data_IF_195374104308
#
_entry.id   IF_195374104308
#
_cell.length_a   1.000
_cell.length_b   1.000
_cell.length_c   1.000
_cell.angle_alpha   90.00
_cell.angle_beta   90.00
_cell.angle_gamma   90.00
#
_symmetry.space_group_name_H-M   'P 1'
#
loop_
_entity.id
_entity.type
_entity.pdbx_description
1 polymer ?
#
# COMPACT_ATOMS: atom_id res chain seq x y z
N UNK A 1 -11.98 -5.93 10.66
CA UNK A 1 -11.05 -5.90 11.70
C UNK A 1 -12.71 -5.29 13.05
N UNK A 2 -13.61 -5.48 12.93
CA UNK A 2 -14.56 -4.89 13.58
C UNK A 2 -15.76 -6.16 13.61
N UNK A 3 -15.44 -7.45 13.64
CA UNK A 3 -15.99 -8.76 13.68
C UNK A 3 -15.34 -9.36 14.98
N UNK A 4 -16.44 -9.85 15.40
CA UNK A 4 -16.61 -10.85 16.67
C UNK A 4 -15.35 -11.85 16.79
N UNK A 5 -15.10 -12.71 15.36
CA UNK A 5 -14.24 -13.52 15.18
C UNK A 5 -13.07 -13.47 14.39
N UNK A 6 -11.99 -14.13 14.62
CA UNK A 6 -10.76 -13.96 13.85
C UNK A 6 -11.17 -14.78 12.71
N UNK A 7 -11.06 -14.78 10.89
CA UNK A 7 -11.66 -15.33 9.46
C UNK A 7 -10.59 -15.06 8.53
N UNK A 8 -10.53 -15.94 7.75
CA UNK A 8 -9.11 -15.40 6.76
C UNK A 8 -10.02 -15.19 5.78
N UNK A 9 -9.46 -13.99 5.02
CA UNK A 9 -9.48 -13.78 4.04
C UNK A 9 -9.51 -14.96 2.92
N UNK A 10 -10.74 -14.73 2.03
CA UNK A 10 -10.92 -15.79 0.71
C UNK A 10 -10.50 -15.12 -0.16
N UNK A 11 -9.83 -13.93 -0.31
CA UNK A 11 -8.48 -13.69 -1.58
C UNK A 11 -7.43 -13.69 -1.60
N UNK A 12 -6.98 -13.03 0.02
CA UNK A 12 -5.04 -13.49 0.24
C UNK A 12 -4.49 -14.45 1.09
N UNK A 13 -5.69 -15.19 1.55
CA UNK A 13 -5.64 -16.03 2.65
C UNK A 13 -4.95 -15.38 4.29
N UNK A 14 -5.16 -14.76 4.23
CA UNK A 14 -4.46 -14.00 4.80
C UNK A 14 -5.37 -13.76 6.42
N UNK A 15 -5.31 -14.31 7.51
CA UNK A 15 -5.82 -13.83 8.97
C UNK A 15 -6.07 -12.66 9.15
N UNK A 16 -7.29 -11.87 9.42
CA UNK A 16 -7.83 -11.38 9.87
C UNK A 16 -8.31 -10.97 11.60
N UNK A 17 -8.04 -10.29 12.39
CA UNK A 17 -7.92 -10.35 13.76
C UNK A 17 -9.48 -9.08 14.00
N UNK A 18 -10.49 -9.06 14.95
CA UNK A 18 -10.82 -8.15 15.95
C UNK A 18 -9.40 -7.28 16.31
N UNK A 19 -9.99 -5.53 16.18
CA UNK A 19 -8.95 -4.76 16.41
C UNK A 19 -8.92 -4.45 18.10
N UNK A 20 -10.13 -4.70 18.59
CA UNK A 20 -10.32 -4.38 20.23
C UNK A 20 -9.34 -4.46 21.13
N UNK A 21 -8.03 -4.98 21.04
CA UNK A 21 -7.14 -5.11 21.70
C UNK A 21 -6.07 -3.90 21.02
N UNK A 22 -6.24 -3.62 20.30
CA UNK A 22 -5.33 -2.75 19.89
C UNK A 22 -5.67 -0.86 19.69
N UNK A 23 -7.14 -1.02 19.96
CA UNK A 23 -8.11 0.44 20.35
C UNK A 23 -9.05 0.33 21.37
N UNK A 24 -9.19 1.75 22.12
CA UNK A 24 -10.23 1.79 23.36
C UNK A 24 -11.55 2.00 23.00
N UNK A 25 -11.42 2.81 22.07
CA UNK A 25 -12.38 4.08 21.67
C UNK A 25 -13.22 3.30 19.96
N UNK A 26 -14.23 4.15 20.06
CA UNK A 26 -14.70 3.87 18.54
C UNK A 26 -16.32 3.07 18.57
N UNK A 27 -16.67 3.16 17.44
CA UNK A 27 -17.93 2.52 17.19
C UNK A 27 -17.84 1.70 15.82
N UNK A 28 -18.13 0.14 15.97
CA UNK A 28 -18.27 -0.46 14.81
C UNK A 28 -19.44 -0.31 14.23
N UNK A 29 -19.44 -0.27 12.44
CA UNK A 29 -20.10 -0.09 11.23
C UNK A 29 -19.89 -1.01 10.14
N UNK A 30 -21.29 -1.25 9.41
CA UNK A 30 -21.09 -1.79 8.24
C UNK A 30 -21.32 -0.57 7.31
N UNK A 31 -20.64 -0.94 6.09
CA UNK A 31 -20.59 -0.17 5.14
C UNK A 31 -22.32 -0.36 4.53
N UNK A 32 -22.68 0.46 3.79
CA UNK A 32 -23.67 0.30 2.94
C UNK A 32 -24.27 -1.24 2.06
N UNK A 33 -24.91 -1.62 1.91
CA UNK A 33 -25.20 -3.13 1.43
C UNK A 33 -25.17 -3.30 0.23
N UNK A 34 -25.12 -1.55 -0.61
CA UNK A 34 -25.20 -1.33 -2.17
C UNK A 34 -23.71 -1.81 -2.59
N UNK A 35 -22.76 -1.61 -1.19
CA UNK A 35 -20.62 -1.12 -1.48
C UNK A 35 -20.91 -3.21 -1.54
N UNK A 36 -20.83 -3.51 -0.34
CA UNK A 36 -20.82 -4.55 0.32
C UNK A 36 -20.40 -5.91 -0.32
N UNK A 37 -21.10 -6.35 -1.37
CA UNK A 37 -20.62 -7.43 -2.51
C UNK A 37 -19.48 -6.64 -3.80
N UNK A 38 -19.18 -6.13 -3.61
CA UNK A 38 -18.09 -5.47 -4.69
C UNK A 38 -16.49 -5.05 -3.99
N UNK A 39 -16.88 -5.50 -2.70
CA UNK A 39 -15.46 -5.10 -1.55
C UNK A 39 -14.46 -6.38 -0.93
N UNK A 40 -13.74 -6.96 -0.94
CA UNK A 40 -12.68 -7.67 -0.15
C UNK A 40 -14.08 -7.40 1.20
N UNK A 41 -13.52 -8.65 2.27
CA UNK A 41 -14.14 -8.33 3.41
C UNK A 41 -13.80 -7.63 4.61
N UNK A 42 -12.26 -7.70 4.35
CA UNK A 42 -11.49 -6.34 5.31
C UNK A 42 -11.86 -5.09 5.17
N UNK A 43 -12.73 -4.61 4.01
CA UNK A 43 -13.45 -3.55 3.76
C UNK A 43 -14.71 -2.96 4.03
N UNK A 44 -15.56 -4.00 4.23
CA UNK A 44 -17.21 -4.23 4.51
C UNK A 44 -17.64 -3.95 5.87
N UNK A 45 -16.65 -3.67 6.49
CA UNK A 45 -16.45 -2.73 7.90
C UNK A 45 -16.01 -2.19 8.42
N UNK A 46 -16.23 -1.23 9.26
CA UNK A 46 -15.53 0.22 9.70
C UNK A 46 -15.51 0.17 11.07
N UNK A 47 -14.53 0.63 11.88
CA UNK A 47 -14.42 1.64 12.89
C UNK A 47 -14.31 2.77 12.78
N UNK A 48 -15.67 3.38 13.27
CA UNK A 48 -15.82 5.29 13.10
C UNK A 48 -15.54 6.03 14.43
N UNK A 49 -14.66 7.09 14.83
CA UNK A 49 -14.26 7.92 15.94
C UNK A 49 -15.09 8.80 15.95
N UNK A 50 -16.38 9.14 16.62
CA UNK A 50 -17.35 10.50 16.49
C UNK A 50 -16.43 11.16 17.42
N UNK A 51 -16.18 10.10 18.52
CA UNK A 51 -15.67 11.56 19.78
C UNK A 51 -14.01 11.53 19.80
N UNK A 52 -13.65 12.77 20.27
CA UNK A 52 -12.47 12.76 20.73
C UNK A 52 -11.55 13.43 19.26
N UNK A 53 -10.94 14.16 19.54
CA UNK A 53 -10.10 14.77 18.34
C UNK A 53 -8.97 13.98 17.70
N UNK A 54 -8.58 13.22 18.73
CA UNK A 54 -7.30 12.17 17.90
C UNK A 54 -7.34 10.66 18.94
N UNK A 55 -7.47 9.59 18.32
CA UNK A 55 -7.73 8.22 18.36
C UNK A 55 -6.67 7.05 17.65
N UNK A 56 -6.07 6.61 18.77
CA UNK A 56 -4.53 5.74 18.13
C UNK A 56 -4.95 4.36 18.56
N UNK A 57 -4.57 3.48 17.71
CA UNK A 57 -4.35 2.25 17.81
C UNK A 57 -2.58 2.49 17.93
N UNK A 58 -2.14 1.26 19.18
CA UNK A 58 -1.07 0.58 19.59
C UNK A 58 -0.94 -0.41 19.28
N UNK A 59 0.32 -0.39 18.09
CA UNK A 59 0.44 -2.10 17.47
C UNK A 59 1.53 -2.44 18.36
N UNK A 60 1.86 -3.68 18.91
CA UNK A 60 3.28 -4.70 19.44
C UNK A 60 4.08 -5.12 18.33
N UNK A 61 4.65 -5.22 17.31
CA UNK A 61 5.47 -5.97 16.78
C UNK A 61 6.53 -6.90 17.04
N UNK A 62 6.14 -8.28 16.82
CA UNK A 62 6.55 -9.24 17.65
C UNK A 62 8.45 -8.94 17.80
N UNK A 63 9.20 -8.37 16.50
CA UNK A 63 10.49 -7.95 16.32
C UNK A 63 10.57 -6.65 17.07
N UNK A 64 10.08 -6.01 17.55
CA UNK A 64 9.85 -4.80 18.20
C UNK A 64 10.50 -3.65 18.10
N UNK A 65 11.23 -2.89 18.51
CA UNK A 65 12.14 -1.89 17.81
C UNK A 65 13.50 -2.19 16.58
N UNK A 66 13.36 -0.92 16.08
CA UNK A 66 14.95 -1.10 14.98
C UNK A 66 14.37 -2.68 13.68
N UNK A 67 13.54 -2.56 13.82
CA UNK A 67 13.14 -3.77 12.26
C UNK A 67 12.42 -2.83 11.30
N UNK A 68 12.02 -3.05 10.35
CA UNK A 68 11.40 -2.62 9.27
C UNK A 68 10.01 -3.16 9.57
N UNK A 69 9.09 -1.95 9.19
CA UNK A 69 7.52 -2.73 9.17
C UNK A 69 7.04 -1.70 7.93
N UNK A 70 6.56 -2.46 7.26
CA UNK A 70 5.44 -1.78 6.16
C UNK A 70 3.89 -1.80 7.01
N UNK A 71 2.90 -0.32 7.13
CA UNK A 71 2.39 -0.61 7.60
C UNK A 71 1.10 0.45 6.46
N UNK A 72 -0.04 -0.28 6.35
CA UNK A 72 -0.91 -0.21 5.62
C UNK A 72 -2.41 0.33 6.21
N UNK A 73 -2.80 1.45 6.43
CA UNK A 73 -4.10 2.22 6.48
C UNK A 73 -5.20 1.84 5.32
N UNK A 74 -6.16 0.59 5.92
CA UNK A 74 -7.18 0.73 4.57
C UNK A 74 -9.13 1.45 4.82
N UNK A 75 -9.19 2.27 3.83
CA UNK A 75 -10.64 2.58 4.50
C UNK A 75 -11.65 2.61 2.99
N UNK A 76 -12.79 2.14 3.35
CA UNK A 76 -13.79 2.13 2.40
C UNK A 76 -14.58 2.91 2.88
N UNK A 77 -15.45 4.02 2.65
CA UNK A 77 -16.72 4.63 3.55
C UNK A 77 -17.45 3.95 3.23
N UNK A 78 -18.31 4.06 1.66
CA UNK A 78 -19.26 2.96 1.32
C UNK A 78 -20.80 3.41 2.12
N UNK A 79 -20.61 4.99 2.41
CA UNK A 79 -21.63 5.27 3.21
C UNK A 79 -21.88 4.87 4.56
N UNK A 80 -21.15 4.51 5.07
CA UNK A 80 -21.32 3.70 6.25
C UNK A 80 -22.10 4.18 7.43
N UNK A 81 -22.01 5.58 7.47
CA UNK A 81 -23.23 6.36 8.37
C UNK A 81 -24.29 7.21 7.84
N UNK A 82 -24.38 6.63 6.57
CA UNK A 82 -26.15 6.99 5.81
C UNK A 82 -25.90 8.45 5.63
N UNK A 83 -24.92 9.59 5.58
CA UNK A 83 -25.00 10.76 5.28
C UNK A 83 -24.67 11.07 4.19
N UNK A 84 -24.10 10.11 3.06
CA UNK A 84 -23.52 10.45 2.20
C UNK A 84 -22.75 11.57 2.02
N UNK A 85 -21.75 12.00 2.88
CA UNK A 85 -20.78 12.74 3.08
C UNK A 85 -19.39 12.16 2.94
N UNK A 86 -18.62 12.66 2.25
CA UNK A 86 -17.20 11.98 2.07
C UNK A 86 -16.37 12.71 3.23
N UNK A 87 -16.12 12.15 4.65
CA UNK A 87 -15.14 12.81 5.83
C UNK A 87 -13.79 13.17 4.93
N UNK A 88 -13.00 13.71 5.29
CA UNK A 88 -11.55 14.24 5.11
C UNK A 88 -11.31 13.45 6.49
N UNK A 89 -10.30 13.35 7.15
CA UNK A 89 -9.40 13.51 7.90
C UNK A 89 -7.64 13.06 8.11
N UNK A 90 -6.70 13.23 9.15
CA UNK A 90 -5.74 13.22 9.18
C UNK A 90 -5.28 11.97 9.49
N UNK A 91 -4.12 11.09 8.85
CA UNK A 91 -3.79 10.20 9.72
C UNK A 91 -2.11 10.49 10.02
N UNK A 92 -1.69 10.22 11.26
CA UNK A 92 -0.52 10.40 11.86
C UNK A 92 0.23 8.86 12.42
N UNK A 93 1.69 9.09 12.27
CA UNK A 93 2.55 7.96 12.83
C UNK A 93 2.95 8.87 13.84
N UNK A 94 2.48 7.85 15.12
CA UNK A 94 3.24 8.36 16.58
C UNK A 94 3.36 10.79 16.67
N UNK A 95 3.70 11.08 16.44
CA UNK A 95 3.37 12.94 16.29
C UNK A 95 3.30 13.27 14.91
N UNK A 96 3.84 12.28 14.44
CA UNK A 96 3.81 12.82 12.87
C UNK A 96 2.88 12.47 11.87
N UNK A 97 2.46 13.51 10.91
CA UNK A 97 1.35 13.61 10.58
C UNK A 97 1.99 12.80 8.91
N UNK A 98 0.97 11.59 8.63
CA UNK A 98 1.57 10.41 7.65
C UNK A 98 0.72 11.43 6.61
N UNK A 99 -0.32 11.41 6.28
CA UNK A 99 -0.77 11.78 5.40
C UNK A 99 -2.42 12.32 5.65
N UNK A 100 -3.35 12.55 4.90
CA UNK A 100 -4.65 12.85 4.72
C UNK A 100 -5.49 12.33 4.09
N UNK A 101 -6.35 11.92 4.53
CA UNK A 101 -7.22 10.59 4.08
C UNK A 101 -8.40 11.28 3.37
N UNK A 102 -8.66 11.35 2.13
CA UNK A 102 -9.55 11.42 1.10
C UNK A 102 -10.88 10.50 0.10
N UNK A 103 -11.52 11.20 -0.14
CA UNK A 103 -12.32 10.02 -0.82
C UNK A 103 -12.67 11.19 -2.04
N UNK A 104 -12.60 10.20 -3.74
CA UNK A 104 -13.21 10.82 -4.73
C UNK A 104 -14.72 10.73 -4.26
N UNK A 105 -15.52 8.89 -3.80
CA UNK A 105 -16.90 9.02 -4.09
C UNK A 105 -17.37 7.52 -2.93
N UNK A 106 -18.41 7.35 -2.51
CA UNK A 106 -18.40 6.25 -2.11
C UNK A 106 -17.87 5.08 -1.96
N UNK A 107 -17.58 4.43 -3.00
CA UNK A 107 -16.92 3.53 -4.07
C UNK A 107 -15.38 3.58 -3.72
N UNK A 108 -14.76 4.72 -3.41
CA UNK A 108 -13.37 4.61 -3.55
C UNK A 108 -12.36 3.93 -2.08
N UNK A 109 -11.78 3.08 -2.17
CA UNK A 109 -10.85 2.45 -1.95
C UNK A 109 -9.40 3.07 -1.59
N UNK A 110 -9.26 3.99 -0.71
CA UNK A 110 -7.81 4.52 -0.33
C UNK A 110 -7.31 3.67 0.59
N UNK A 111 -5.89 3.56 0.01
CA UNK A 111 -4.78 2.95 0.92
C UNK A 111 -3.65 3.84 1.07
N UNK A 112 -3.53 3.91 2.88
CA UNK A 112 -2.35 4.42 3.07
C UNK A 112 -1.30 3.59 3.07
N UNK A 113 -0.28 3.40 2.46
CA UNK A 113 1.38 2.48 3.17
C UNK A 113 2.31 4.02 3.61
N UNK A 114 2.92 3.21 4.50
CA UNK A 114 4.16 3.70 5.15
C UNK A 114 5.12 2.48 5.42
N UNK A 115 6.32 2.80 4.92
CA UNK A 115 7.46 1.87 5.89
C UNK A 115 8.49 2.69 6.90
N UNK A 116 8.55 2.30 7.89
CA UNK A 116 8.70 2.65 9.36
C UNK A 116 9.81 1.48 10.17
N UNK A 117 10.63 2.17 10.78
CA UNK A 117 11.36 1.43 11.78
C UNK A 117 11.05 2.48 13.19
N UNK A 118 10.62 1.88 13.70
CA UNK A 118 10.01 2.25 15.01
C UNK A 118 11.69 2.45 15.82
N UNK A 119 11.39 3.21 16.70
CA UNK A 119 12.43 3.41 18.37
C UNK A 119 12.52 3.15 19.01
N UNK A 120 11.25 2.59 19.60
CA UNK A 120 9.97 1.92 20.57
C UNK A 120 9.42 0.36 20.58
N UNK A 121 9.07 -0.26 21.44
CA UNK A 121 8.25 -1.46 20.83
C UNK A 121 7.16 -1.05 20.11
N UNK A 122 6.65 0.01 20.59
CA UNK A 122 5.31 -0.13 19.84
C UNK A 122 5.14 0.76 18.83
N UNK A 123 4.39 0.76 18.09
CA UNK A 123 3.72 1.92 16.81
C UNK A 123 2.32 2.45 16.91
N UNK A 124 2.34 3.93 17.24
CA UNK A 124 1.08 4.45 17.20
C UNK A 124 0.47 4.87 16.36
N UNK A 125 -0.43 4.45 15.43
CA UNK A 125 -1.35 5.09 14.13
C UNK A 125 -2.77 5.75 14.40
N UNK A 126 -2.47 7.04 14.64
CA UNK A 126 -3.61 7.51 14.95
C UNK A 126 -4.86 8.58 13.91
N UNK A 127 -5.75 8.41 13.83
CA UNK A 127 -6.89 8.97 13.64
C UNK A 127 -7.37 10.35 13.74
N UNK A 128 -6.76 11.69 13.50
CA UNK A 128 -7.07 12.93 13.92
C UNK A 128 -8.49 13.59 13.08
N UNK A 129 -9.51 13.75 13.91
CA UNK A 129 -10.46 14.97 13.14
C UNK A 129 -10.15 16.30 12.75
N UNK A 130 -10.56 16.84 11.71
CA UNK A 130 -10.10 18.12 11.20
C UNK A 130 -11.34 19.09 11.14
N UNK A 131 -12.71 18.25 10.98
CA UNK A 131 -13.87 18.80 11.65
C UNK A 131 -14.47 18.49 10.38
N UNK A 132 -14.04 17.75 9.00
CA UNK A 132 -15.04 17.06 7.89
C UNK A 132 -15.11 16.03 8.13
N UNK A 133 -16.24 15.68 8.78
CA UNK A 133 -16.67 14.28 8.70
C UNK A 133 -15.96 13.62 9.90
N UNK A 134 -16.29 12.39 10.02
CA UNK A 134 -16.34 11.31 11.10
C UNK A 134 -15.02 10.71 10.48
N UNK A 135 -13.98 10.92 11.23
CA UNK A 135 -12.45 9.92 10.94
C UNK A 135 -12.49 7.86 11.24
N UNK A 136 -12.40 7.24 10.62
CA UNK A 136 -12.86 6.00 10.45
C UNK A 136 -11.88 5.17 9.52
N UNK A 137 -11.48 4.05 9.91
CA UNK A 137 -10.63 2.80 9.85
C UNK A 137 -11.59 1.39 9.36
N UNK A 138 -11.44 0.97 8.11
CA UNK A 138 -11.51 -0.87 7.54
C UNK A 138 -10.48 -1.38 8.04
N UNK A 139 -9.57 -1.32 7.98
CA UNK A 139 -8.25 -2.53 8.29
C UNK A 139 -7.05 -1.74 8.61
N UNK A 140 -6.37 -2.39 9.22
CA UNK A 140 -5.05 -1.72 9.79
C UNK A 140 -3.59 -3.49 9.81
N UNK A 141 -3.21 -2.94 8.74
CA UNK A 141 -2.14 -4.25 8.58
C UNK A 141 -0.92 -3.54 8.70
N UNK A 142 -0.06 -4.49 9.71
CA UNK A 142 1.37 -4.61 9.81
C UNK A 142 2.07 -5.43 9.27
N UNK A 143 3.23 -5.49 8.52
CA UNK A 143 3.72 -6.68 7.99
C UNK A 143 5.62 -6.53 8.25
N UNK A 144 6.36 -7.35 8.72
CA UNK A 144 7.74 -6.85 8.70
C UNK A 144 8.51 -7.45 7.50
N UNK A 145 9.10 -6.54 6.78
CA UNK A 145 9.91 -6.26 5.94
C UNK A 145 11.41 -6.75 5.96
N UNK A 146 12.48 -7.03 4.92
CA UNK A 146 13.69 -7.01 5.74
C UNK A 146 14.92 -5.77 5.54
N UNK A 147 15.49 -5.40 6.55
CA UNK A 147 16.16 -4.82 6.89
C UNK A 147 16.66 -3.76 6.04
N UNK A 148 17.31 -4.92 4.93
CA UNK A 148 18.13 -4.45 3.83
C UNK A 148 17.92 -3.59 2.55
N UNK A 149 16.41 -3.99 2.62
CA UNK A 149 15.51 -3.04 1.45
C UNK A 149 14.89 -2.08 1.80
N UNK A 150 14.79 -0.67 0.78
CA UNK A 150 14.09 0.75 0.84
C UNK A 150 14.85 1.42 2.22
N UNK A 151 16.10 1.38 2.05
CA UNK A 151 17.15 2.60 2.96
C UNK A 151 17.01 3.61 2.79
N UNK A 152 16.15 4.77 3.99
CA UNK A 152 16.40 6.01 4.15
C UNK A 152 17.71 6.54 4.45
N UNK A 153 18.11 7.53 4.42
CA UNK A 153 18.69 8.45 5.07
C UNK A 153 18.31 8.83 6.61
N UNK A 154 17.05 9.52 6.73
CA UNK A 154 16.24 9.63 7.46
C UNK A 154 14.48 9.74 7.53
N UNK A 155 13.92 9.43 8.47
CA UNK A 155 12.31 9.09 8.06
C UNK A 155 11.62 7.75 7.72
N UNK A 156 10.43 7.92 7.69
CA UNK A 156 9.84 6.70 6.93
C UNK A 156 9.38 7.17 5.58
N UNK A 157 9.23 5.70 5.26
CA UNK A 157 8.59 6.40 3.24
C UNK A 157 7.63 6.37 3.30
N UNK A 158 6.64 7.32 2.82
CA UNK A 158 5.24 7.02 2.55
C UNK A 158 5.10 6.63 0.97
N UNK A 159 4.21 5.45 0.61
CA UNK A 159 4.28 5.23 -0.49
C UNK A 159 3.58 6.14 -1.35
N UNK A 160 4.01 6.44 -2.63
CA UNK A 160 3.44 7.13 -3.30
C UNK A 160 2.81 6.13 -4.26
N UNK A 161 3.59 5.66 -5.21
CA UNK A 161 3.00 4.72 -5.97
C UNK A 161 3.77 3.63 -6.59
N UNK A 162 3.46 2.61 -6.64
CA UNK A 162 4.17 0.79 -6.76
C UNK A 162 3.15 0.51 -8.24
N UNK A 163 3.69 0.04 -8.59
CA UNK A 163 3.49 -0.49 -10.41
C UNK A 163 3.73 -1.63 -10.85
N UNK A 164 2.44 -2.67 -11.17
CA UNK A 164 2.79 -3.87 -11.90
C UNK A 164 2.87 -3.10 -13.53
N UNK A 165 4.16 -2.96 -14.05
CA UNK A 165 4.60 -2.17 -15.44
C UNK A 165 4.23 -3.44 -16.29
N UNK A 166 4.08 -2.58 -17.21
CA UNK A 166 3.43 -3.57 -18.99
C UNK A 166 2.58 -4.81 -18.41
N UNK A 167 1.60 -4.74 -17.04
CA UNK A 167 0.82 -5.54 -17.36
C UNK A 167 -0.63 -5.19 -17.90
N UNK A 168 -1.05 -6.41 -18.67
CA UNK A 168 -1.80 -6.96 -19.79
C UNK A 168 -3.23 -7.27 -18.87
N UNK A 169 -3.21 -7.30 -17.86
CA UNK A 169 -4.69 -7.68 -17.04
C UNK A 169 -4.88 -6.28 -16.03
N UNK A 170 -6.33 -5.95 -15.32
CA UNK A 170 -6.60 -5.36 -14.30
C UNK A 170 -6.59 -5.75 -13.28
N UNK A 171 -5.78 -7.26 -12.72
CA UNK A 171 -5.24 -7.56 -11.64
C UNK A 171 -4.89 -7.09 -10.32
N UNK A 172 -5.01 -6.68 -9.22
CA UNK A 172 -3.82 -6.13 -8.42
C UNK A 172 -3.27 -7.59 -8.13
N UNK A 173 -2.27 -7.49 -8.01
CA UNK A 173 -0.51 -8.41 -7.08
C UNK A 173 -0.36 -7.69 -5.86
N UNK A 174 -0.38 -8.61 -4.96
CA UNK A 174 -0.23 -8.75 -3.19
C UNK A 174 -0.31 -10.64 -2.90
N UNK A 175 -0.39 -10.41 -1.49
CA UNK A 175 0.05 -11.87 -0.95
C UNK A 175 -0.96 -12.50 -1.62
N UNK A 176 -1.12 -13.97 -1.91
CA UNK A 176 0.12 -14.36 -1.78
C UNK A 176 1.91 -14.65 -2.58
N UNK A 177 1.40 -13.60 -3.62
CA UNK A 177 2.14 -13.70 -4.65
C UNK A 177 3.19 -12.70 -4.70
N UNK A 178 3.26 -12.08 -2.99
CA UNK A 178 4.21 -11.01 -2.66
C UNK A 178 4.46 -11.39 -1.28
N UNK A 179 5.88 -12.10 -1.11
CA UNK A 179 5.56 -12.43 0.59
C UNK A 179 6.01 -11.47 1.71
N UNK A 180 6.33 -10.15 1.12
CA UNK A 180 5.61 -9.23 2.04
C UNK A 180 4.52 -8.10 1.61
N UNK A 181 3.22 -8.58 1.35
CA UNK A 181 1.81 -8.54 0.83
C UNK A 181 1.74 -7.38 0.28
N UNK A 182 3.18 -6.67 -0.37
CA UNK A 182 2.95 -5.62 -1.05
C UNK A 182 1.63 -5.42 -1.95
N UNK A 183 1.34 -4.10 -2.28
CA UNK A 183 -0.18 -4.12 -3.50
C UNK A 183 0.64 -3.67 -4.56
N UNK A 184 0.71 -4.05 -5.72
CA UNK A 184 1.23 -3.69 -7.05
C UNK A 184 -0.22 -3.71 -7.72
N UNK A 185 0.05 -2.44 -8.27
CA UNK A 185 -1.08 -1.75 -9.45
C UNK A 185 -0.67 -2.18 -10.70
N UNK A 186 -1.58 -2.96 -11.75
CA UNK A 186 -0.89 -3.06 -12.79
C UNK A 186 -1.20 -1.51 -13.67
N UNK A 187 -0.39 -1.94 -14.58
CA UNK A 187 0.40 0.05 -15.26
C UNK A 187 0.60 -0.34 -16.25
N UNK A 188 0.08 0.52 -17.60
CA UNK A 188 0.39 0.31 -18.96
C UNK A 188 -0.45 1.63 -19.07
N UNK A 189 0.59 2.34 -20.41
CA UNK A 189 -0.14 3.10 -21.28
C UNK A 189 -0.45 2.23 -22.66
N UNK A 190 -1.40 2.80 -23.52
CA UNK A 190 -2.08 2.66 -24.39
C UNK A 190 -0.87 2.61 -25.79
N UNK A 191 -0.23 3.44 -25.74
CA UNK A 191 0.93 3.10 -26.64
C UNK A 191 2.27 2.63 -26.30
N UNK A 192 2.52 1.73 -25.21
CA UNK A 192 3.24 0.76 -24.95
C UNK A 192 2.98 -0.31 -25.62
N UNK A 193 4.49 -0.83 -26.09
CA UNK A 193 3.66 -2.16 -25.75
C UNK A 193 4.09 -3.33 -25.45
N UNK A 194 3.64 -4.03 -24.72
CA UNK A 194 4.37 -5.09 -23.28
C UNK A 194 5.53 -5.76 -23.86
N UNK A 195 5.76 -6.46 -23.18
CA UNK A 195 6.71 -7.69 -23.85
C UNK A 195 6.82 -8.53 -22.60
N UNK A 196 6.26 -9.67 -22.49
CA UNK A 196 5.91 -10.65 -21.33
C UNK A 196 7.25 -12.13 -21.52
N UNK A 197 7.69 -12.53 -20.64
CA UNK A 197 8.52 -13.26 -20.45
C UNK A 197 7.31 -14.78 -21.01
N UNK A 198 7.88 -15.97 -21.99
CA UNK A 198 7.15 -17.23 -21.69
C UNK A 198 7.25 -17.94 -20.67
N UNK A 199 8.05 -17.93 -19.76
CA UNK A 199 8.00 -18.59 -18.32
C UNK A 199 8.06 -17.18 -17.18
N UNK A 200 7.37 -18.36 -15.94
CA UNK A 200 7.75 -17.81 -14.86
C UNK A 200 8.47 -18.41 -13.80
N UNK A 201 9.42 -17.64 -13.17
CA UNK A 201 10.75 -18.33 -12.66
C UNK A 201 11.29 -17.41 -11.16
N UNK A 202 11.35 -18.00 -10.44
CA UNK A 202 11.60 -17.31 -9.02
C UNK A 202 12.96 -16.57 -9.33
N UNK A 203 13.66 -17.13 -9.91
CA UNK A 203 14.85 -16.32 -10.75
C UNK A 203 14.82 -14.69 -11.08
N UNK A 204 13.54 -14.47 -11.52
CA UNK A 204 13.47 -13.17 -11.56
C UNK A 204 13.04 -12.29 -10.65
N UNK A 205 12.79 -12.83 -9.62
CA UNK A 205 13.02 -12.10 -8.31
C UNK A 205 13.88 -12.65 -7.07
N UNK A 206 14.74 -12.86 -7.51
CA UNK A 206 16.36 -13.54 -6.63
C UNK A 206 16.99 -11.92 -6.36
N UNK A 207 16.78 -11.37 -5.28
CA UNK A 207 16.93 -9.80 -4.48
C UNK A 207 16.27 -10.03 -3.29
N UNK A 208 16.85 -9.14 -2.83
CA UNK A 208 16.22 -9.07 -1.46
C UNK A 208 15.37 -8.08 -1.34
N UNK A 209 14.76 -7.54 -1.88
CA UNK A 209 13.00 -6.72 -2.91
C UNK A 209 12.25 -8.02 -2.85
N UNK A 210 12.58 -9.18 -3.34
CA UNK A 210 11.39 -10.03 -3.02
C UNK A 210 10.76 -9.98 -4.38
N UNK A 211 10.47 -8.92 -5.08
CA UNK A 211 8.98 -8.34 -5.97
C UNK A 211 8.43 -9.77 -6.81
N UNK A 212 6.83 -10.49 -6.83
CA UNK A 212 6.52 -11.11 -6.97
C UNK A 212 6.73 -12.14 -8.35
N UNK A 213 7.71 -12.96 -9.04
CA UNK A 213 7.90 -13.35 -10.20
C UNK A 213 6.45 -12.68 -11.24
N UNK A 214 5.60 -12.88 -10.75
CA UNK A 214 4.28 -12.11 -11.77
C UNK A 214 4.24 -11.07 -12.04
N UNK A 215 4.94 -10.08 -11.55
CA UNK A 215 5.29 -8.65 -11.63
C UNK A 215 6.34 -8.42 -12.55
N UNK A 216 7.40 -9.90 -12.46
CA UNK A 216 8.86 -9.62 -13.33
C UNK A 216 8.78 -9.88 -14.27
N UNK A 217 7.62 -10.52 -14.70
CA UNK A 217 7.34 -11.89 -16.36
C UNK A 217 6.79 -10.45 -17.58
N UNK A 218 6.33 -9.41 -17.22
CA UNK A 218 5.92 -8.10 -17.41
C UNK A 218 6.73 -7.26 -17.59
N UNK A 219 7.15 -6.21 -18.77
CA UNK A 219 7.52 -5.21 -18.81
C UNK A 219 7.02 -4.07 -20.23
N UNK A 220 8.43 -3.05 -20.63
CA UNK A 220 8.11 -2.26 -21.16
C UNK A 220 9.55 -1.71 -21.77
N UNK A 221 9.63 -1.55 -23.40
CA UNK A 221 10.88 -1.63 -23.56
C UNK A 221 11.48 -0.18 -23.51
N UNK A 222 10.43 0.50 -23.22
CA UNK A 222 10.06 2.07 -23.58
C UNK A 222 9.43 2.10 -22.04
N UNK A 223 10.24 3.20 -20.97
CA UNK A 223 9.43 3.58 -19.43
C UNK A 223 10.08 5.07 -19.40
N UNK A 224 8.40 5.89 -19.42
CA UNK A 224 8.34 7.44 -18.81
C UNK A 224 7.38 7.43 -18.04
N UNK A 225 7.71 7.69 -16.77
CA UNK A 225 6.78 7.92 -15.81
C UNK A 225 7.20 10.10 -15.43
N UNK A 226 5.84 10.83 -15.21
CA UNK A 226 5.67 12.16 -14.74
C UNK A 226 4.66 12.23 -13.28
N UNK A 227 5.10 13.11 -12.60
CA UNK A 227 4.07 12.97 -11.87
C UNK A 227 4.65 14.87 -11.30
N UNK A 228 4.02 15.60 -10.34
CA UNK A 228 3.46 17.13 -9.31
C UNK A 228 3.83 16.53 -8.42
N UNK A 229 4.60 16.30 -7.25
CA UNK A 229 4.39 16.91 -5.90
C UNK A 229 3.63 17.26 -5.44
N UNK A 230 2.61 17.74 -4.00
CA UNK A 230 1.73 18.44 -3.51
C UNK A 230 2.87 19.68 -3.00
N UNK A 231 3.93 19.05 -2.71
CA UNK A 231 5.10 20.02 -1.97
C UNK A 231 6.41 20.07 -2.61
N UNK A 232 7.00 21.23 -3.10
CA UNK A 232 8.38 20.76 -3.78
C UNK A 232 9.40 20.76 -2.98
N UNK A 233 9.26 20.36 -1.99
CA UNK A 233 10.05 19.96 -0.99
C UNK A 233 10.40 18.62 -0.66
N UNK A 234 9.06 17.75 -1.04
CA UNK A 234 9.37 16.23 -1.25
C UNK A 234 10.38 15.54 -1.70
N UNK A 235 11.03 14.43 -1.17
CA UNK A 235 11.63 13.97 -1.73
C UNK A 235 11.21 12.09 -1.81
N UNK A 236 11.69 12.15 -2.75
CA UNK A 236 11.22 10.90 -3.49
C UNK A 236 12.19 9.46 -3.52
N UNK A 237 12.09 8.58 -3.55
CA UNK A 237 12.97 7.37 -3.66
C UNK A 237 12.48 6.55 -4.77
N UNK A 238 13.07 6.58 -5.65
CA UNK A 238 12.64 5.47 -6.27
C UNK A 238 12.97 4.09 -6.95
N UNK A 239 12.27 3.02 -6.88
CA UNK A 239 12.81 1.85 -7.13
C UNK A 239 12.73 1.35 -8.27
N UNK A 240 13.48 0.73 -8.95
CA UNK A 240 13.16 0.15 -10.64
C UNK A 240 13.64 -1.35 -10.65
N UNK A 241 12.43 -1.80 -10.99
CA UNK A 241 13.13 -3.50 -11.09
C UNK A 241 12.73 -3.90 -12.54
N UNK A 242 14.13 -4.48 -12.66
CA UNK A 242 14.63 -5.29 -14.15
C UNK A 242 14.50 -6.56 -13.89
N UNK A 243 13.80 -6.55 -14.99
CA UNK A 243 14.09 -8.68 -15.92
C UNK A 243 14.70 -8.88 -17.47
N UNK A 244 15.41 -9.36 -17.97
CA UNK A 244 15.41 -9.71 -18.95
C UNK A 244 14.35 -10.97 -19.32
N UNK A 245 13.93 -10.74 -19.83
CA UNK A 245 12.34 -11.62 -20.09
C UNK A 245 11.72 -12.32 -21.81
N UNK A 246 13.05 -11.77 -22.78
CA UNK A 246 13.38 -12.11 -23.96
C UNK A 246 14.45 -13.32 -23.85
N UNK A 247 14.46 -14.41 -24.70
CA UNK A 247 15.55 -14.97 -24.80
C UNK A 247 16.36 -14.42 -25.95
N UNK A 248 17.52 -13.71 -25.56
CA UNK A 248 18.17 -13.41 -26.60
C UNK A 248 19.45 -13.58 -26.93
N UNK A 249 19.59 -13.49 -28.25
CA UNK A 249 20.85 -14.49 -28.62
C UNK A 249 22.30 -14.19 -28.00
N UNK A 250 23.26 -15.08 -27.98
CA UNK A 250 24.17 -14.65 -26.65
C UNK A 250 25.04 -13.52 -26.94
N UNK A 251 25.05 -12.72 -28.61
CA UNK A 251 25.45 -11.92 -29.14
C UNK A 251 24.62 -10.22 -28.75
N UNK A 252 23.38 -10.64 -28.34
CA UNK A 252 22.40 -9.67 -27.77
C UNK A 252 22.22 -8.69 -26.71
N UNK A 253 22.52 -7.52 -26.59
CA UNK A 253 22.15 -6.79 -25.45
C UNK A 253 21.94 -6.26 -25.41
N UNK A 254 20.58 -5.48 -24.67
CA UNK A 254 19.64 -4.58 -24.46
C UNK A 254 20.36 -3.43 -23.47
N UNK A 255 20.53 -2.52 -24.46
CA UNK A 255 21.25 -1.06 -23.18
C UNK A 255 20.09 -0.11 -23.46
N UNK A 256 20.17 0.74 -21.63
CA UNK A 256 18.89 1.61 -22.16
C UNK A 256 19.68 2.85 -21.05
N UNK A 257 19.28 4.16 -21.29
CA UNK A 257 19.86 5.10 -20.24
C UNK A 257 18.56 5.36 -19.57
N UNK A 258 19.00 5.74 -18.13
CA UNK A 258 17.79 6.43 -17.11
C UNK A 258 17.80 7.85 -17.24
N UNK A 259 16.69 8.55 -16.97
CA UNK A 259 16.97 10.10 -16.87
C UNK A 259 15.97 10.28 -15.96
N UNK A 260 16.78 11.23 -14.88
CA UNK A 260 15.92 12.03 -13.75
C UNK A 260 15.49 13.00 -14.17
N UNK A 261 14.29 14.07 -14.75
CA UNK A 261 14.37 15.20 -14.78
C UNK A 261 14.97 15.74 -15.74
N UNK A 262 15.29 14.86 -16.53
CA UNK A 262 16.12 15.18 -18.13
C UNK A 262 17.91 15.07 -17.87
N UNK A 263 18.00 14.66 -16.63
CA UNK A 263 19.61 14.52 -16.13
C UNK A 263 19.93 12.90 -16.19
N UNK A 264 20.82 12.38 -17.02
CA UNK A 264 21.12 11.32 -17.01
C UNK A 264 21.47 10.36 -14.78
N UNK A 265 21.11 9.90 -15.25
CA UNK A 265 21.06 8.89 -13.75
C UNK A 265 22.44 8.19 -13.69
N UNK A 266 23.72 8.38 -13.23
CA UNK A 266 24.64 7.90 -13.23
C UNK A 266 24.79 6.57 -12.37
#
# INVERSE_FOLDING_TARGET
MTDVSDYNDATTNILYTSDAKFINTGTDGNISSIYSNTVQRPLSTVRSFSHGDKNCYTLVPEQGKNNKYLIRASFMYGNYDSKDQLPVFKLYLGVEEWDVVKFNNNFDIVFKEIIHIPSTDYINVCLVNNGSGTPFISALELRQLNNSIYKTQSGSLMLYRRYDVGSTTNQIIRYEDDVYDRIWKPFSWTYWVPISASYTSDLLSANEYKPPPTVMTNGTPFLKFYWLPNDPSQQFYVYLHFAEVQDLGSDQLRKFDIFLNGDPLD
#
